data_IF_840711551685
#
_entry.id   IF_840711551685
#
_cell.length_a   1.000
_cell.length_b   1.000
_cell.length_c   1.000
_cell.angle_alpha   90.00
_cell.angle_beta   90.00
_cell.angle_gamma   90.00
#
_symmetry.space_group_name_H-M   'P 1'
#
loop_
_entity.id
_entity.type
_entity.pdbx_description
1 polymer ?
#
# COMPACT_ATOMS: atom_id res chain seq x y z
N UNK A 1 20.17 22.07 8.77
CA UNK A 1 18.96 21.49 7.16
C UNK A 1 18.17 20.54 8.16
N UNK A 2 17.10 20.91 7.81
CA UNK A 2 16.01 19.76 7.67
C UNK A 2 15.69 18.52 7.19
N UNK A 3 15.80 16.92 7.86
CA UNK A 3 16.04 16.14 6.76
C UNK A 3 14.95 15.31 6.31
N UNK A 4 13.57 15.87 6.53
CA UNK A 4 12.21 15.30 5.66
C UNK A 4 10.95 16.26 5.71
N UNK A 5 11.27 17.48 5.23
CA UNK A 5 10.75 18.79 4.91
C UNK A 5 9.30 18.21 4.72
N UNK A 6 9.34 16.97 3.93
CA UNK A 6 7.97 16.44 3.49
C UNK A 6 6.75 16.32 3.91
N UNK A 7 7.49 15.56 5.37
CA UNK A 7 6.52 15.57 6.57
C UNK A 7 5.48 16.44 7.03
N UNK A 8 5.82 17.57 6.76
CA UNK A 8 4.79 18.74 7.10
C UNK A 8 3.77 19.04 5.43
N UNK A 9 3.92 18.39 4.71
CA UNK A 9 3.43 18.43 3.29
C UNK A 9 1.61 18.43 3.27
N UNK A 10 0.87 18.77 2.72
CA UNK A 10 -0.45 18.90 2.79
C UNK A 10 -1.28 17.76 2.28
N UNK A 11 -0.53 16.42 1.76
CA UNK A 11 -1.01 15.27 1.54
C UNK A 11 -0.18 13.78 2.32
N UNK A 12 -0.13 14.19 3.71
CA UNK A 12 0.47 13.08 4.43
C UNK A 12 -1.09 12.03 4.50
N UNK A 13 -0.27 11.07 5.30
CA UNK A 13 -0.55 9.64 5.10
C UNK A 13 -0.36 9.59 7.27
N UNK A 14 -1.13 8.59 8.41
CA UNK A 14 -2.40 8.07 8.04
C UNK A 14 -3.53 9.61 7.99
N UNK A 15 -5.09 9.44 7.53
CA UNK A 15 -6.39 10.86 7.64
C UNK A 15 -7.15 9.98 8.61
N UNK A 16 -7.89 10.41 9.94
CA UNK A 16 -9.46 10.23 9.95
C UNK A 16 -10.39 9.96 8.78
N UNK A 17 -10.74 9.22 8.58
CA UNK A 17 -11.56 8.52 7.04
C UNK A 17 -13.11 9.61 8.04
N UNK A 18 -13.37 10.42 8.07
CA UNK A 18 -15.14 10.87 8.16
C UNK A 18 -15.90 10.38 6.78
N UNK A 19 -17.37 9.37 7.17
CA UNK A 19 -18.07 8.73 6.53
C UNK A 19 -18.72 9.54 5.57
N UNK A 20 -18.93 10.83 6.74
CA UNK A 20 -20.32 11.67 6.35
C UNK A 20 -19.67 12.49 5.38
N UNK A 21 -18.52 13.06 5.31
CA UNK A 21 -17.63 13.40 3.84
C UNK A 21 -17.05 12.49 2.66
N UNK A 22 -16.83 11.64 3.44
CA UNK A 22 -16.86 10.80 2.03
C UNK A 22 -17.74 10.51 0.98
N UNK A 23 -17.09 10.80 -0.43
CA UNK A 23 -18.14 10.89 -1.56
C UNK A 23 -17.86 9.43 -2.44
N UNK A 24 -18.67 8.88 -2.80
CA UNK A 24 -18.71 7.74 -4.06
C UNK A 24 -18.38 8.85 -5.09
N UNK A 25 -17.22 8.90 -5.75
CA UNK A 25 -16.83 8.91 -7.18
C UNK A 25 -17.10 8.14 -8.10
N UNK A 26 -18.08 8.03 -9.61
CA UNK A 26 -18.62 7.56 -10.24
C UNK A 26 -17.80 5.79 -9.93
N UNK A 27 -18.64 4.73 -9.82
CA UNK A 27 -17.99 3.63 -9.18
C UNK A 27 -16.66 3.12 -9.95
N UNK A 28 -15.49 3.54 -9.48
CA UNK A 28 -14.51 2.68 -9.84
C UNK A 28 -14.45 1.15 -9.92
N UNK A 29 -14.45 0.43 -10.59
CA UNK A 29 -14.06 -1.15 -11.18
C UNK A 29 -13.56 -1.47 -9.77
N UNK A 30 -14.05 -2.83 -9.45
CA UNK A 30 -13.83 -3.25 -8.22
C UNK A 30 -11.65 -3.57 -8.30
N UNK A 31 -11.19 -3.50 -7.46
CA UNK A 31 -9.79 -3.83 -7.13
C UNK A 31 -9.79 -5.35 -7.67
N UNK A 32 -8.77 -5.76 -8.25
CA UNK A 32 -8.77 -6.93 -8.91
C UNK A 32 -7.04 -7.67 -8.85
N UNK A 33 -6.47 -8.72 -7.80
CA UNK A 33 -5.43 -8.95 -7.15
C UNK A 33 -4.85 -10.76 -7.59
N UNK A 34 -3.90 -10.68 -7.67
CA UNK A 34 -3.50 -12.16 -8.05
C UNK A 34 -2.43 -12.59 -7.39
N UNK A 35 -2.05 -13.13 -5.99
CA UNK A 35 -0.80 -13.04 -5.49
C UNK A 35 -0.23 -14.46 -5.29
N UNK A 36 0.87 -14.92 -5.61
CA UNK A 36 1.22 -16.15 -5.91
C UNK A 36 2.22 -16.52 -4.36
N UNK A 37 1.72 -17.78 -3.68
CA UNK A 37 2.29 -17.76 -2.42
C UNK A 37 3.77 -18.66 -2.17
N UNK A 38 4.41 -18.80 -3.34
CA UNK A 38 5.49 -19.33 -3.50
C UNK A 38 6.53 -18.51 -3.51
N UNK A 39 6.46 -17.14 -3.33
CA UNK A 39 7.40 -16.01 -3.34
C UNK A 39 7.94 -14.90 -2.44
N UNK A 40 7.52 -15.42 -1.15
CA UNK A 40 8.04 -14.41 -0.23
C UNK A 40 9.61 -14.92 0.38
N UNK A 41 10.43 -13.66 0.00
CA UNK A 41 11.95 -13.64 0.08
C UNK A 41 12.65 -13.59 1.26
N UNK A 42 11.54 -12.89 2.11
CA UNK A 42 12.38 -12.82 3.97
C UNK A 42 11.61 -11.96 4.52
N UNK A 43 11.53 -12.48 5.81
CA UNK A 43 10.64 -12.12 7.04
C UNK A 43 12.32 -11.04 7.64
N UNK A 44 12.02 -9.64 7.48
CA UNK A 44 12.74 -8.88 8.72
C UNK A 44 12.41 -7.62 9.57
N UNK A 45 13.49 -7.61 10.62
CA UNK A 45 13.12 -6.54 11.20
C UNK A 45 13.81 -5.55 11.31
N UNK A 46 13.56 -4.53 10.93
CA UNK A 46 14.47 -3.25 10.54
C UNK A 46 14.65 -2.01 11.62
N UNK A 47 13.75 -2.76 12.99
CA UNK A 47 13.49 -1.81 14.68
C UNK A 47 13.00 -0.90 14.66
N UNK A 48 11.67 -0.50 13.76
CA UNK A 48 10.67 0.11 13.39
C UNK A 48 9.56 -0.60 13.20
N UNK A 49 9.28 -2.03 12.30
CA UNK A 49 8.07 -3.09 12.26
C UNK A 49 8.50 -4.01 12.15
N UNK A 50 7.57 -5.36 12.00
CA UNK A 50 8.57 -6.62 10.85
C UNK A 50 8.04 -6.13 9.67
N UNK A 51 8.55 -6.73 8.87
CA UNK A 51 8.29 -6.54 7.33
C UNK A 51 8.53 -7.88 5.95
N UNK A 52 7.76 -8.34 5.57
CA UNK A 52 7.74 -9.75 4.45
C UNK A 52 8.55 -8.93 3.10
N UNK A 53 9.70 -8.97 3.07
CA UNK A 53 9.67 -8.96 1.68
C UNK A 53 9.20 -9.90 0.11
N UNK A 54 8.65 -9.55 -0.59
CA UNK A 54 7.98 -10.49 -1.52
C UNK A 54 8.65 -10.36 -2.88
N UNK A 55 9.07 -11.51 -3.73
CA UNK A 55 10.17 -11.67 -5.24
C UNK A 55 8.75 -10.53 -6.05
N UNK A 56 7.86 -10.84 -5.71
CA UNK A 56 6.51 -10.21 -6.61
C UNK A 56 6.12 -11.04 -7.79
N UNK A 57 6.79 -12.12 -8.16
CA UNK A 57 6.74 -12.81 -8.76
C UNK A 57 5.37 -13.25 -9.36
N UNK A 58 4.50 -13.01 -10.02
CA UNK A 58 3.53 -13.25 -10.88
C UNK A 58 2.15 -13.07 -9.87
N UNK A 59 2.63 -12.00 -8.39
CA UNK A 59 1.90 -10.79 -7.42
C UNK A 59 1.75 -9.47 -8.04
N UNK A 60 -0.12 -9.29 -8.39
CA UNK A 60 -0.61 -8.15 -8.84
C UNK A 60 -1.46 -7.48 -8.13
N UNK A 61 -1.62 -6.17 -8.46
CA UNK A 61 -2.77 -5.75 -7.64
C UNK A 61 -3.16 -4.80 -8.95
N UNK A 62 -4.28 -4.51 -9.38
CA UNK A 62 -5.26 -3.65 -10.83
C UNK A 62 -6.57 -3.74 -10.42
N UNK A 63 -6.88 -2.55 -11.36
CA UNK A 63 -8.20 -2.19 -11.28
C UNK A 63 -8.48 -0.94 -10.51
N UNK A 64 -9.64 -0.93 -9.72
CA UNK A 64 -9.84 0.49 -9.07
C UNK A 64 -9.58 1.76 -9.58
N UNK A 65 -8.69 2.77 -8.71
CA UNK A 65 -8.77 3.78 -8.49
C UNK A 65 -7.25 3.77 -9.74
N UNK A 66 -6.82 2.57 -10.16
CA UNK A 66 -5.41 2.15 -10.25
C UNK A 66 -5.60 2.53 -12.02
N UNK A 67 -6.58 2.59 -12.50
CA UNK A 67 -6.81 2.92 -14.04
C UNK A 67 -6.07 1.69 -15.00
N UNK A 68 -5.66 1.90 -15.77
CA UNK A 68 -4.62 0.34 -16.67
C UNK A 68 -3.78 0.39 -15.95
N UNK A 69 -3.14 0.73 -14.98
CA UNK A 69 -2.07 0.22 -14.51
C UNK A 69 -1.93 -1.06 -13.59
N UNK A 70 -0.75 -1.88 -13.57
CA UNK A 70 -0.43 -3.14 -12.75
C UNK A 70 0.27 -2.65 -11.81
N UNK A 71 0.31 -3.04 -10.60
CA UNK A 71 1.38 -2.97 -9.86
C UNK A 71 2.02 -4.27 -9.29
N UNK A 72 3.10 -4.00 -8.89
CA UNK A 72 3.87 -5.49 -8.26
C UNK A 72 3.47 -5.80 -6.66
N UNK A 73 3.56 -6.43 -5.97
CA UNK A 73 3.58 -6.90 -4.73
C UNK A 73 4.74 -6.31 -4.32
N UNK A 74 5.32 -6.24 -3.35
CA UNK A 74 6.70 -5.98 -3.10
C UNK A 74 7.04 -6.06 -1.86
N UNK A 75 6.31 -5.61 -1.24
CA UNK A 75 6.37 -5.86 0.38
C UNK A 75 5.13 -5.54 1.00
N UNK A 76 4.76 -6.74 2.74
CA UNK A 76 3.77 -6.11 3.68
C UNK A 76 4.42 -5.92 4.88
N UNK A 77 3.97 -4.48 5.69
CA UNK A 77 4.28 -4.40 7.34
C UNK A 77 3.29 -4.63 8.18
N UNK A 78 3.10 -4.62 9.18
CA UNK A 78 1.93 -3.95 10.06
C UNK A 78 2.37 -3.08 11.24
N UNK A 79 1.81 -1.67 11.41
CA UNK A 79 1.50 -1.25 12.42
C UNK A 79 1.10 -1.53 13.95
N UNK A 80 1.55 -1.15 14.74
CA UNK A 80 0.84 -1.55 16.59
C UNK A 80 0.95 -0.84 17.20
N UNK A 81 0.47 -0.30 18.75
CA UNK A 81 0.60 0.18 19.31
C UNK A 81 1.97 0.54 20.38
#
# INVERSE_FOLDING_TARGET
>A
VEKFPEARGARQSPVDIDTSRASSSGRAPPLAWRYSVNHPRSVVNPGYCWRVDENGYDSELRGGPLGSDVYKLEQWHCHWG
#
